data_IF_431600036538
#
_entry.id   IF_431600036538
#
_cell.length_a   1.000
_cell.length_b   1.000
_cell.length_c   1.000
_cell.angle_alpha   90.00
_cell.angle_beta   90.00
_cell.angle_gamma   90.00
#
_symmetry.space_group_name_H-M   'P 1'
#
loop_
_entity.id
_entity.type
_entity.pdbx_description
1 polymer ?
#
# COMPACT_ATOMS: atom_id res chain seq x y z
N UNK A 1 -55.91 -16.17 45.25
CA UNK A 1 -55.22 -16.31 44.78
C UNK A 1 -55.09 -15.47 43.22
N UNK A 2 -53.69 -14.47 43.46
CA UNK A 2 -53.75 -13.59 41.83
C UNK A 2 -52.89 -14.71 41.00
N UNK A 3 -53.60 -14.98 39.87
CA UNK A 3 -52.59 -15.54 38.75
C UNK A 3 -51.96 -14.42 38.40
N UNK A 4 -50.57 -14.80 38.12
CA UNK A 4 -49.81 -13.78 37.38
C UNK A 4 -49.60 -14.50 36.20
N UNK A 5 -50.06 -13.41 35.20
CA UNK A 5 -49.81 -13.66 33.48
C UNK A 5 -48.23 -13.56 32.94
N UNK A 6 -47.69 -14.03 33.60
CA UNK A 6 -46.14 -13.86 32.78
C UNK A 6 -46.20 -14.38 31.61
N UNK A 7 -47.22 -14.82 30.53
CA UNK A 7 -47.34 -15.15 29.22
C UNK A 7 -46.58 -13.58 28.13
N UNK A 8 -47.37 -12.39 28.26
CA UNK A 8 -47.16 -11.51 27.95
C UNK A 8 -45.33 -10.71 27.81
N UNK A 9 -44.65 -10.75 28.71
CA UNK A 9 -43.52 -10.60 29.10
C UNK A 9 -42.64 -11.54 28.46
N UNK A 10 -43.09 -12.73 28.33
CA UNK A 10 -42.08 -13.81 27.51
C UNK A 10 -42.06 -13.34 26.30
N UNK A 11 -43.50 -13.31 25.58
CA UNK A 11 -43.73 -12.67 24.17
C UNK A 11 -42.82 -11.54 24.14
N UNK A 12 -42.93 -10.55 24.77
CA UNK A 12 -41.86 -9.37 24.52
C UNK A 12 -40.66 -9.33 24.26
N UNK A 13 -40.12 -10.07 25.34
CA UNK A 13 -38.37 -11.14 25.16
C UNK A 13 -38.10 -11.32 24.13
N UNK A 14 -38.86 -12.42 23.35
CA UNK A 14 -38.78 -12.89 22.28
C UNK A 14 -38.48 -12.12 21.03
N UNK A 15 -39.42 -11.29 21.01
CA UNK A 15 -39.31 -9.86 19.82
C UNK A 15 -38.49 -9.10 19.78
N UNK A 16 -37.92 -8.91 21.02
CA UNK A 16 -36.53 -8.41 21.50
C UNK A 16 -35.50 -9.00 20.91
N UNK A 17 -35.56 -10.03 21.13
CA UNK A 17 -34.17 -11.42 20.80
C UNK A 17 -34.09 -11.06 19.61
N UNK A 18 -35.23 -11.50 19.15
CA UNK A 18 -35.70 -11.58 17.18
C UNK A 18 -34.81 -9.83 16.11
N UNK A 19 -35.30 -8.70 16.39
CA UNK A 19 -34.91 -7.86 16.01
C UNK A 19 -33.13 -7.80 16.61
N UNK A 20 -32.46 -8.08 17.44
CA UNK A 20 -31.18 -7.96 17.75
C UNK A 20 -30.60 -8.91 16.92
N UNK A 21 -31.28 -10.02 16.51
CA UNK A 21 -30.31 -11.22 15.74
C UNK A 21 -30.02 -10.99 14.49
N UNK A 22 -31.53 -9.93 13.50
CA UNK A 22 -32.04 -9.03 12.42
C UNK A 22 -30.43 -8.43 11.56
N UNK A 23 -29.85 -7.42 12.60
CA UNK A 23 -29.05 -6.20 12.33
C UNK A 23 -27.76 -6.75 11.95
N UNK A 24 -26.97 -7.73 11.83
CA UNK A 24 -25.94 -8.46 11.21
C UNK A 24 -25.58 -8.03 10.07
N UNK A 25 -26.45 -6.96 9.09
CA UNK A 25 -26.28 -6.83 7.89
C UNK A 25 -24.66 -6.42 7.70
N UNK A 26 -24.21 -8.02 6.60
CA UNK A 26 -22.93 -8.07 6.47
C UNK A 26 -23.00 -6.48 5.81
N UNK A 27 -21.90 -5.06 6.74
CA UNK A 27 -21.72 -4.19 5.79
C UNK A 27 -20.58 -4.31 4.42
N UNK A 28 -21.22 -4.19 3.62
CA UNK A 28 -20.47 -4.51 2.23
C UNK A 28 -19.02 -3.79 2.53
N UNK A 29 -18.05 -4.19 2.42
CA UNK A 29 -16.80 -3.71 2.57
C UNK A 29 -16.57 -2.82 1.35
N UNK A 30 -16.55 -1.58 1.92
CA UNK A 30 -16.11 -0.55 0.50
C UNK A 30 -14.74 -0.80 0.01
N UNK A 31 -14.89 -0.70 -1.10
CA UNK A 31 -13.77 -0.97 -2.25
C UNK A 31 -13.60 0.52 -3.00
N UNK A 32 -12.45 0.84 -2.27
CA UNK A 32 -12.45 2.57 -3.41
C UNK A 32 -12.48 2.15 -5.11
N UNK A 33 -11.46 1.58 -5.18
CA UNK A 33 -11.40 1.01 -6.92
C UNK A 33 -12.66 0.61 -7.40
N UNK A 34 -13.68 0.42 -6.99
CA UNK A 34 -15.09 0.21 -7.47
C UNK A 34 -15.73 1.60 -7.99
N UNK A 35 -14.93 2.91 -7.83
CA UNK A 35 -15.33 3.74 -8.19
C UNK A 35 -14.07 4.42 -9.33
N UNK A 36 -13.15 3.76 -9.31
CA UNK A 36 -12.28 3.79 -10.98
C UNK A 36 -11.15 4.20 -9.85
N UNK A 37 -10.09 4.25 -10.75
CA UNK A 37 -9.04 4.80 -10.53
C UNK A 37 -8.19 5.92 -10.19
N UNK A 38 -7.45 6.48 -9.44
CA UNK A 38 -7.68 7.28 -8.33
C UNK A 38 -6.56 8.49 -9.18
N UNK A 39 -7.58 10.12 -9.45
CA UNK A 39 -7.04 10.90 -10.41
C UNK A 39 -6.29 12.04 -9.56
N UNK A 40 -5.92 13.28 -10.23
CA UNK A 40 -5.73 14.57 -9.38
C UNK A 40 -7.24 15.25 -10.39
N UNK A 41 -7.46 16.32 -9.39
CA UNK A 41 -8.65 16.73 -10.06
C UNK A 41 -8.19 18.02 -11.01
N UNK A 42 -9.27 18.58 -11.89
CA UNK A 42 -9.22 19.31 -12.74
C UNK A 42 -8.32 20.59 -12.29
N UNK A 43 -8.64 20.99 -10.91
CA UNK A 43 -8.05 21.99 -10.61
C UNK A 43 -6.68 22.26 -9.87
N UNK A 44 -6.22 20.50 -9.53
CA UNK A 44 -5.21 20.49 -9.12
C UNK A 44 -5.15 20.50 -7.53
N UNK A 45 -5.81 20.49 -6.86
CA UNK A 45 -5.91 21.02 -5.36
C UNK A 45 -6.58 19.45 -4.63
N UNK A 46 -7.34 18.42 -5.16
CA UNK A 46 -7.16 17.18 -4.50
C UNK A 46 -7.41 15.70 -5.52
N UNK A 47 -7.60 14.65 -4.35
CA UNK A 47 -7.74 13.46 -5.22
C UNK A 47 -9.32 12.81 -5.29
N UNK A 48 -9.67 12.71 -6.41
CA UNK A 48 -10.80 12.03 -6.17
C UNK A 48 -10.74 10.54 -7.10
N UNK A 49 -11.10 9.65 -7.41
CA UNK A 49 -11.83 9.02 -8.18
C UNK A 49 -12.75 8.96 -9.63
N UNK A 50 -12.65 8.37 -10.47
CA UNK A 50 -12.68 8.64 -12.43
C UNK A 50 -13.96 8.48 -12.35
N UNK A 51 -15.28 8.26 -11.47
CA UNK A 51 -16.56 8.78 -11.46
C UNK A 51 -16.59 10.05 -10.48
N UNK A 52 -16.02 10.74 -10.00
CA UNK A 52 -15.87 11.40 -9.59
C UNK A 52 -16.17 11.43 -7.58
N UNK A 53 -16.04 10.84 -7.52
CA UNK A 53 -15.76 10.72 -5.69
C UNK A 53 -14.75 11.12 -4.81
N UNK A 54 -14.65 11.66 -4.60
CA UNK A 54 -14.00 12.32 -3.41
C UNK A 54 -12.76 11.66 -2.78
N UNK A 55 -12.02 11.58 -2.79
CA UNK A 55 -10.66 10.97 -1.76
C UNK A 55 -10.05 11.52 -0.98
N UNK A 56 -9.91 11.55 0.44
CA UNK A 56 -9.83 11.80 1.36
C UNK A 56 -8.38 10.72 1.45
N UNK A 57 -7.18 11.44 1.92
CA UNK A 57 -6.25 10.66 2.30
C UNK A 57 -5.64 10.72 3.45
N UNK A 58 -6.53 9.60 4.18
CA UNK A 58 -5.79 9.45 5.65
C UNK A 58 -4.49 8.28 5.82
N UNK A 59 -3.28 8.57 5.68
CA UNK A 59 -1.92 7.85 5.60
C UNK A 59 -1.12 7.80 7.21
N UNK A 60 -0.75 6.08 6.66
CA UNK A 60 -0.50 5.70 7.79
C UNK A 60 1.19 5.19 7.13
N UNK A 61 1.97 5.32 8.00
CA UNK A 61 3.65 5.20 7.77
C UNK A 61 4.24 3.33 8.40
N UNK A 62 4.15 2.53 7.64
CA UNK A 62 4.27 1.34 7.93
C UNK A 62 5.70 0.20 6.81
N UNK A 63 6.78 1.74 7.40
CA UNK A 63 7.77 1.89 6.50
C UNK A 63 8.44 0.58 6.64
N UNK A 64 8.69 -0.57 7.44
CA UNK A 64 9.62 -1.74 7.28
C UNK A 64 8.45 -2.79 7.68
N UNK A 65 7.27 -2.72 7.21
CA UNK A 65 5.88 -3.87 7.28
C UNK A 65 6.74 -5.51 6.39
N UNK A 66 7.29 -5.44 5.31
CA UNK A 66 7.83 -6.48 4.49
C UNK A 66 9.08 -7.29 5.22
N UNK A 67 9.90 -6.00 5.73
CA UNK A 67 11.08 -6.92 6.93
C UNK A 67 10.76 -7.50 7.95
N UNK A 68 9.64 -6.72 8.17
CA UNK A 68 9.72 -6.63 9.58
C UNK A 68 8.49 -7.78 10.60
N UNK A 69 7.50 -7.82 9.82
CA UNK A 69 6.43 -8.35 9.76
C UNK A 69 6.37 -9.53 9.14
N UNK A 70 5.92 -10.84 9.84
CA UNK A 70 5.08 -11.79 9.10
C UNK A 70 3.85 -11.64 8.87
N UNK A 71 3.28 -12.96 8.36
CA UNK A 71 2.06 -12.40 7.37
C UNK A 71 0.71 -12.05 8.37
N UNK A 72 0.57 -12.97 9.50
CA UNK A 72 -0.31 -12.87 10.48
C UNK A 72 -0.15 -11.32 11.51
N UNK A 73 1.14 -11.10 11.70
CA UNK A 73 1.57 -9.46 12.13
C UNK A 73 0.79 -8.47 10.83
N UNK A 74 1.67 -8.91 10.02
CA UNK A 74 1.14 -7.57 8.89
C UNK A 74 -0.45 -7.73 8.35
N UNK A 75 -1.17 -8.44 8.51
CA UNK A 75 -2.86 -8.55 8.66
C UNK A 75 -3.24 -7.74 10.07
N UNK A 76 -2.95 -8.13 10.98
CA UNK A 76 -3.16 -7.70 12.11
C UNK A 76 -2.85 -6.45 12.23
N UNK A 77 -2.00 -5.83 11.77
CA UNK A 77 -1.17 -4.41 11.20
C UNK A 77 -2.14 -3.67 10.72
N UNK A 78 -2.29 -4.23 9.08
CA UNK A 78 -3.63 -3.54 8.57
C UNK A 78 -4.90 -3.99 9.25
N UNK A 79 -5.27 -5.07 9.56
CA UNK A 79 -6.88 -4.39 10.20
C UNK A 79 -6.61 -3.15 10.96
N UNK A 80 -5.54 -3.02 11.98
CA UNK A 80 -5.81 -2.19 13.01
C UNK A 80 -6.09 -0.60 12.40
N UNK A 81 -5.25 -0.37 11.29
CA UNK A 81 -4.76 0.59 10.54
C UNK A 81 -6.35 0.97 9.67
N UNK A 82 -6.83 -0.01 9.40
CA UNK A 82 -8.06 -0.42 8.43
C UNK A 82 -9.89 0.30 9.94
N UNK A 83 -9.92 -0.39 10.98
CA UNK A 83 -10.40 0.30 12.17
C UNK A 83 -10.15 1.59 12.27
N UNK A 84 -9.24 2.20 12.66
CA UNK A 84 -8.47 3.66 12.61
C UNK A 84 -8.88 4.73 11.22
N UNK A 85 -9.51 3.98 10.09
CA UNK A 85 -10.00 4.91 9.17
C UNK A 85 -8.42 4.63 8.13
N UNK A 86 -7.63 4.43 8.33
CA UNK A 86 -6.30 4.49 7.62
C UNK A 86 -6.44 3.56 6.45
N UNK A 87 -6.42 4.64 5.46
CA UNK A 87 -6.86 4.23 3.67
C UNK A 87 -5.99 4.10 2.75
N UNK A 88 -4.34 4.65 3.45
CA UNK A 88 -3.36 4.61 2.79
C UNK A 88 -2.14 4.04 3.34
N UNK A 89 -1.58 2.95 3.41
CA UNK A 89 -0.85 2.50 4.04
C UNK A 89 0.67 2.83 3.35
N UNK A 90 1.78 3.76 3.87
CA UNK A 90 3.09 3.97 3.55
C UNK A 90 4.33 3.00 3.53
N UNK A 91 4.66 2.59 2.68
CA UNK A 91 5.43 0.81 2.59
C UNK A 91 7.06 1.28 1.65
N UNK A 92 8.06 0.78 2.36
CA UNK A 92 9.03 0.81 1.53
C UNK A 92 9.24 -0.41 1.24
N UNK A 93 9.69 -0.88 -0.13
CA UNK A 93 9.54 -1.43 -0.61
C UNK A 93 10.64 -2.49 -0.99
N UNK A 94 12.25 -1.30 -0.68
CA UNK A 94 13.44 -1.80 -0.74
C UNK A 94 13.99 -0.54 0.57
N UNK A 95 14.38 -0.82 1.95
CA UNK A 95 14.64 0.04 2.81
C UNK A 95 16.23 0.00 2.52
N UNK A 96 17.09 -1.11 2.60
CA UNK A 96 18.13 -0.87 1.75
C UNK A 96 18.65 -2.15 0.93
N UNK A 97 19.89 -2.37 0.47
CA UNK A 97 20.26 -3.18 -0.84
C UNK A 97 21.16 -4.04 -0.52
N UNK A 98 21.13 -5.50 -0.41
CA UNK A 98 19.79 -5.71 -0.71
C UNK A 98 18.93 -5.65 0.74
N UNK A 99 17.58 -5.60 0.66
CA UNK A 99 16.79 -6.07 2.04
C UNK A 99 16.52 -7.37 2.01
N UNK A 100 16.70 -7.56 3.19
CA UNK A 100 15.93 -9.14 3.32
C UNK A 100 14.31 -9.45 3.98
N UNK A 101 13.61 -10.13 4.46
CA UNK A 101 12.19 -10.10 4.47
C UNK A 101 12.23 -10.97 5.96
N UNK A 102 11.41 -10.96 6.87
CA UNK A 102 11.40 -11.34 7.94
C UNK A 102 11.46 -13.20 7.89
N UNK A 103 11.59 -13.97 6.55
CA UNK A 103 11.64 -15.02 6.45
C UNK A 103 13.22 -15.24 6.13
N UNK A 104 14.36 -14.46 5.87
CA UNK A 104 15.70 -14.57 5.75
C UNK A 104 15.52 -14.62 4.30
N UNK A 105 14.49 -14.31 3.43
CA UNK A 105 14.70 -13.82 1.79
C UNK A 105 14.87 -12.77 1.66
N UNK A 106 16.31 -12.59 0.61
CA UNK A 106 16.84 -11.33 0.38
C UNK A 106 15.70 -11.06 -1.25
N UNK A 107 15.75 -9.54 -1.24
CA UNK A 107 15.04 -9.32 -2.56
C UNK A 107 15.77 -9.31 -3.82
N UNK A 108 17.38 -9.55 -3.67
CA UNK A 108 18.35 -9.50 -5.13
C UNK A 108 19.18 -11.05 -4.26
N UNK A 109 19.60 -11.11 -5.50
CA UNK A 109 20.47 -12.33 -5.87
C UNK A 109 21.38 -12.13 -5.19
N UNK A 110 22.25 -11.59 -5.64
CA UNK A 110 23.92 -10.70 -5.71
C UNK A 110 23.93 -9.25 -5.68
N UNK A 111 23.51 -9.19 -4.06
CA UNK A 111 23.74 -7.41 -3.12
C UNK A 111 23.17 -6.31 -4.33
N UNK A 112 23.76 -5.43 -4.92
CA UNK A 112 23.37 -4.33 -5.11
C UNK A 112 23.09 -4.41 -7.09
N UNK A 113 22.92 -5.76 -7.40
CA UNK A 113 22.20 -5.63 -8.48
C UNK A 113 21.04 -5.74 -8.72
N UNK A 114 20.39 -4.68 -9.31
CA UNK A 114 18.66 -4.77 -9.74
C UNK A 114 18.49 -5.55 -10.78
N UNK A 115 18.86 -5.90 -11.74
CA UNK A 115 18.76 -6.71 -12.78
C UNK A 115 18.89 -8.22 -12.50
N UNK A 116 19.36 -8.12 -11.10
CA UNK A 116 19.29 -9.62 -10.40
C UNK A 116 18.33 -9.91 -9.60
N UNK A 117 16.76 -9.61 -9.70
CA UNK A 117 16.03 -9.71 -8.67
C UNK A 117 15.56 -11.21 -8.45
N UNK A 118 15.28 -11.54 -6.88
CA UNK A 118 15.30 -12.83 -6.25
C UNK A 118 13.97 -13.48 -6.69
N UNK A 119 13.25 -13.98 -7.37
CA UNK A 119 11.85 -14.16 -7.71
C UNK A 119 12.07 -15.87 -7.00
N UNK A 120 13.08 -16.28 -6.87
CA UNK A 120 13.53 -18.10 -6.72
C UNK A 120 12.71 -17.89 -5.06
N UNK A 121 12.41 -19.69 -4.70
CA UNK A 121 11.76 -20.02 -3.86
C UNK A 121 10.57 -19.95 -3.63
N UNK A 122 9.95 -20.71 -2.78
CA UNK A 122 8.22 -21.49 -2.03
C UNK A 122 7.80 -19.68 -1.67
N UNK A 123 8.43 -19.07 -0.76
CA UNK A 123 8.09 -17.93 -0.55
C UNK A 123 8.76 -17.05 0.05
N UNK A 124 9.07 -16.19 -1.52
CA UNK A 124 10.53 -15.03 -1.35
C UNK A 124 9.97 -14.00 -0.73
N UNK A 125 10.95 -12.87 -0.57
CA UNK A 125 10.61 -11.48 -0.87
C UNK A 125 9.52 -11.09 -1.02
N UNK A 126 9.90 -10.88 -2.64
CA UNK A 126 8.51 -10.46 -3.52
C UNK A 126 7.13 -11.04 -3.16
N UNK A 127 7.22 -12.31 -2.79
CA UNK A 127 5.79 -13.22 -2.48
C UNK A 127 4.81 -12.31 -1.29
N UNK A 128 6.04 -11.93 -0.76
CA UNK A 128 5.65 -11.61 0.57
C UNK A 128 5.32 -9.99 0.79
N UNK A 129 5.92 -9.35 -0.45
CA UNK A 129 4.97 -8.18 -0.82
C UNK A 129 3.97 -8.24 -1.50
N UNK A 130 3.77 -9.09 -2.38
CA UNK A 130 2.39 -9.74 -3.19
C UNK A 130 1.29 -9.50 -2.20
N UNK A 131 1.54 -10.73 -0.55
CA UNK A 131 1.09 -11.05 0.39
C UNK A 131 0.61 -9.62 1.16
N UNK A 132 1.22 -8.53 1.32
CA UNK A 132 0.79 -7.67 2.17
C UNK A 132 -0.16 -6.82 0.96
N UNK A 133 0.45 -6.49 0.30
CA UNK A 133 -0.26 -5.76 -1.67
C UNK A 133 -1.49 -5.95 -1.31
N UNK A 134 -2.41 -7.34 -1.60
CA UNK A 134 -3.13 -8.31 -2.01
C UNK A 134 -4.02 -8.32 -0.36
N UNK A 135 -3.28 -8.31 0.90
CA UNK A 135 -4.28 -8.28 1.81
C UNK A 135 -4.97 -6.57 2.40
N UNK A 136 -3.99 -5.98 2.01
CA UNK A 136 -4.20 -4.76 2.15
C UNK A 136 -5.84 -4.24 0.93
N UNK A 137 -5.57 -5.24 -0.07
CA UNK A 137 -6.87 -4.64 -1.20
C UNK A 137 -7.83 -5.54 -0.54
N UNK A 138 -7.92 -6.58 0.01
CA UNK A 138 -8.80 -6.81 0.44
C UNK A 138 -9.59 -6.50 1.85
N UNK A 139 -8.90 -5.20 2.38
CA UNK A 139 -8.98 -3.97 3.22
C UNK A 139 -9.77 -2.84 2.38
N UNK A 140 -9.85 -2.55 1.49
CA UNK A 140 -9.92 -1.67 0.53
C UNK A 140 -8.89 -0.46 1.31
N UNK A 141 -7.51 -0.80 1.17
CA UNK A 141 -6.56 -0.01 1.49
C UNK A 141 -5.32 0.15 0.75
N UNK A 142 -5.20 1.50 0.24
CA UNK A 142 -3.43 1.39 -1.09
C UNK A 142 -3.02 1.57 0.00
N UNK A 143 -1.92 0.83 -1.32
CA UNK A 143 -0.36 1.14 -0.68
C UNK A 143 0.92 1.99 -1.12
N UNK A 144 0.53 2.69 -0.72
CA UNK A 144 1.93 3.93 -0.80
C UNK A 144 3.06 3.39 -0.85
N UNK A 145 3.68 2.83 -2.24
CA UNK A 145 4.79 1.75 -2.37
C UNK A 145 6.17 2.87 -3.09
N UNK A 146 6.96 3.11 -1.60
CA UNK A 146 8.02 4.08 -2.05
C UNK A 146 9.19 2.91 -2.23
N UNK A 147 9.72 2.96 -3.66
CA UNK A 147 10.12 1.67 -4.35
C UNK A 147 11.13 1.65 -4.09
N UNK A 148 11.98 2.71 -3.46
CA UNK A 148 13.29 2.31 -2.69
C UNK A 148 13.70 3.74 -1.60
N UNK A 149 14.58 3.07 -0.68
CA UNK A 149 14.84 4.28 0.13
C UNK A 149 15.72 5.24 -0.33
N UNK A 150 15.98 6.75 -0.18
CA UNK A 150 16.76 7.71 -0.64
C UNK A 150 18.22 7.16 -0.29
N UNK A 151 18.89 6.48 1.12
CA UNK A 151 19.47 6.14 1.14
C UNK A 151 20.85 5.44 0.81
N UNK A 152 20.28 4.55 0.08
CA UNK A 152 21.14 3.55 -0.83
C UNK A 152 21.20 4.10 -2.14
N UNK A 153 20.27 4.99 -2.87
CA UNK A 153 20.38 5.72 -4.07
C UNK A 153 21.61 6.93 -3.79
N UNK A 154 21.41 7.98 -2.80
CA UNK A 154 22.40 8.85 -2.63
C UNK A 154 23.78 8.44 -2.14
N UNK A 155 24.05 7.24 -2.00
CA UNK A 155 25.15 6.48 -1.87
C UNK A 155 25.79 5.58 -3.22
N UNK A 156 24.97 5.88 -3.87
CA UNK A 156 25.64 5.18 -5.59
C UNK A 156 25.18 3.68 -5.83
N UNK A 157 24.32 3.08 -4.52
CA UNK A 157 24.27 1.57 -5.14
C UNK A 157 23.10 1.40 -5.80
N UNK A 158 22.56 2.57 -6.95
CA UNK A 158 21.57 2.08 -7.57
C UNK A 158 21.83 3.10 -8.93
N UNK A 159 22.40 2.50 -9.79
CA UNK A 159 22.96 3.38 -11.28
C UNK A 159 21.47 3.41 -12.14
N UNK A 160 22.11 4.61 -13.16
CA UNK A 160 20.28 4.56 -14.14
C UNK A 160 19.46 3.32 -15.30
N UNK A 161 20.77 2.31 -15.79
CA UNK A 161 20.11 1.34 -15.95
C UNK A 161 20.10 0.09 -14.79
N UNK A 162 20.54 0.43 -13.80
CA UNK A 162 19.76 -0.06 -12.69
C UNK A 162 18.52 0.39 -12.18
N UNK A 163 18.40 1.25 -12.06
CA UNK A 163 16.68 2.16 -12.05
C UNK A 163 16.07 1.64 -12.77
N UNK A 164 16.12 1.48 -14.19
CA UNK A 164 15.25 1.22 -15.41
C UNK A 164 14.98 -0.21 -15.25
N UNK A 165 16.24 -1.21 -14.88
CA UNK A 165 15.46 -2.43 -14.82
C UNK A 165 14.55 -2.85 -13.52
N UNK A 166 15.04 -1.83 -12.65
CA UNK A 166 13.97 -2.18 -11.32
C UNK A 166 12.72 -1.41 -11.48
N UNK A 167 12.34 -0.20 -11.71
CA UNK A 167 11.31 0.42 -12.38
C UNK A 167 10.36 -0.53 -13.41
N UNK A 168 11.24 -0.93 -14.02
CA UNK A 168 10.42 -1.97 -15.43
C UNK A 168 10.20 -3.69 -14.66
N UNK A 169 10.29 -4.15 -13.86
CA UNK A 169 10.42 -5.05 -12.70
C UNK A 169 9.09 -4.84 -11.82
N UNK A 170 9.13 -3.52 -11.36
CA UNK A 170 8.03 -3.25 -10.54
C UNK A 170 7.01 -3.53 -10.92
N UNK A 171 6.73 -2.15 -12.27
CA UNK A 171 5.60 -1.96 -12.77
C UNK A 171 4.89 -3.43 -13.49
N UNK A 172 5.72 -4.41 -14.00
CA UNK A 172 4.98 -5.36 -14.39
C UNK A 172 4.91 -6.35 -13.74
N UNK A 173 5.06 -6.56 -12.61
CA UNK A 173 4.84 -7.12 -11.34
C UNK A 173 3.27 -6.54 -10.55
N UNK A 174 3.07 -5.02 -10.15
CA UNK A 174 1.97 -4.65 -9.59
C UNK A 174 1.21 -3.60 -10.93
N UNK A 175 1.17 -3.38 -12.09
CA UNK A 175 0.31 -2.69 -12.68
C UNK A 175 -1.16 -3.15 -13.13
N UNK A 176 -1.35 -4.37 -12.58
CA UNK A 176 -2.93 -4.94 -12.33
C UNK A 176 -3.35 -5.16 -11.24
N UNK A 177 -2.45 -4.68 -10.18
CA UNK A 177 -2.65 -4.08 -8.73
C UNK A 177 -3.74 -3.28 -8.36
N UNK A 178 -4.67 -3.23 -8.26
CA UNK A 178 -6.06 -2.07 -8.04
C UNK A 178 -5.59 -0.70 -6.87
N UNK A 179 -4.90 -1.45 -5.72
CA UNK A 179 -4.40 -0.71 -4.73
C UNK A 179 -2.75 0.25 -4.87
N UNK A 180 -2.54 0.45 -6.01
CA UNK A 180 -0.52 1.13 -5.29
C UNK A 180 -0.91 2.10 -5.86
N UNK A 181 0.08 3.28 -5.25
CA UNK A 181 0.09 4.53 -5.15
C UNK A 181 2.13 4.43 -5.55
N UNK A 182 2.50 4.57 -6.90
CA UNK A 182 3.88 4.82 -6.65
C UNK A 182 4.42 6.08 -6.19
N UNK A 183 5.90 5.76 -5.07
CA UNK A 183 6.45 7.04 -4.32
C UNK A 183 8.04 6.66 -4.98
N UNK A 184 8.17 7.91 -5.68
CA UNK A 184 9.51 8.16 -5.65
C UNK A 184 10.21 8.71 -5.06
N UNK A 185 11.66 8.31 -4.57
CA UNK A 185 12.33 9.27 -3.30
C UNK A 185 12.25 8.25 -2.02
N UNK A 186 12.39 9.37 -1.09
CA UNK A 186 12.70 8.69 0.01
C UNK A 186 13.58 9.10 1.56
N UNK A 187 12.95 10.08 1.90
CA UNK A 187 13.69 11.38 2.52
C UNK A 187 14.95 11.84 1.73
N UNK A 188 15.21 11.90 0.42
CA UNK A 188 16.10 13.14 -0.26
C UNK A 188 15.45 14.17 -1.20
N UNK A 189 16.49 14.95 -1.41
CA UNK A 189 16.00 16.33 -1.90
C UNK A 189 16.22 15.29 -3.45
N UNK A 190 15.08 15.94 -4.34
CA UNK A 190 14.41 15.69 -5.98
C UNK A 190 16.25 16.13 -6.83
N UNK A 191 16.54 16.96 -6.41
CA UNK A 191 17.51 17.71 -7.48
C UNK A 191 19.28 16.42 -7.18
N UNK A 192 18.84 15.61 -6.48
CA UNK A 192 20.08 14.82 -5.92
C UNK A 192 20.01 13.51 -6.76
N UNK A 193 20.97 12.69 -7.53
CA UNK A 193 20.40 11.87 -8.10
C UNK A 193 19.14 11.49 -9.33
N UNK A 194 18.95 12.82 -9.45
CA UNK A 194 18.02 13.19 -10.75
C UNK A 194 17.67 12.10 -11.46
N UNK A 195 18.73 11.71 -12.17
CA UNK A 195 18.79 10.72 -13.66
C UNK A 195 18.38 9.23 -12.96
N UNK A 196 18.76 8.58 -11.74
CA UNK A 196 18.72 7.67 -11.55
C UNK A 196 16.70 7.40 -10.87
N UNK A 197 16.39 8.43 -10.40
CA UNK A 197 14.84 9.10 -9.99
C UNK A 197 14.26 8.99 -11.21
N UNK A 198 14.25 9.74 -12.00
CA UNK A 198 13.71 10.10 -13.24
C UNK A 198 13.64 8.51 -13.90
N UNK A 199 14.84 7.81 -14.63
CA UNK A 199 15.00 6.67 -14.98
C UNK A 199 13.90 5.75 -14.02
N UNK A 200 13.96 5.55 -12.82
CA UNK A 200 13.15 4.67 -12.10
C UNK A 200 11.36 4.85 -12.42
N UNK A 201 11.26 6.28 -12.18
CA UNK A 201 9.95 6.77 -12.54
C UNK A 201 8.98 6.70 -13.84
N UNK A 202 10.11 7.36 -15.17
CA UNK A 202 10.02 6.84 -16.29
C UNK A 202 9.30 5.30 -16.72
N UNK A 203 10.58 4.66 -16.44
CA UNK A 203 10.04 2.91 -16.22
C UNK A 203 8.93 2.43 -16.28
N UNK A 204 8.81 2.59 -14.75
CA UNK A 204 7.20 2.67 -14.48
C UNK A 204 6.41 3.14 -15.16
N UNK A 205 6.05 4.18 -14.98
CA UNK A 205 5.52 4.63 -16.09
C UNK A 205 4.90 4.67 -18.16
N UNK A 206 6.32 3.75 -18.13
CA UNK A 206 6.18 3.42 -19.28
C UNK A 206 5.23 2.21 -19.54
N UNK A 207 5.36 1.32 -18.39
CA UNK A 207 4.17 0.54 -18.44
C UNK A 207 2.95 0.32 -17.49
N UNK A 208 3.08 1.19 -16.65
CA UNK A 208 1.76 1.13 -15.64
C UNK A 208 1.31 2.76 -16.13
N UNK A 209 0.47 2.79 -16.66
CA UNK A 209 -0.24 3.87 -16.52
C UNK A 209 -1.43 4.01 -16.17
N UNK A 210 -2.19 3.58 -15.07
CA UNK A 210 -2.91 3.55 -14.22
C UNK A 210 -2.50 4.25 -12.99
N UNK A 211 -2.00 4.26 -12.35
CA UNK A 211 -1.51 4.26 -10.83
C UNK A 211 -1.15 5.63 -10.68
N UNK A 212 -1.47 6.38 -9.20
CA UNK A 212 -0.99 7.65 -9.55
C UNK A 212 0.84 7.33 -9.00
N UNK A 213 1.55 8.05 -9.30
CA UNK A 213 2.97 8.27 -8.88
C UNK A 213 3.16 10.17 -8.17
N UNK A 214 4.21 10.03 -7.11
CA UNK A 214 4.19 10.68 -6.54
C UNK A 214 5.61 10.54 -6.09
N UNK A 215 6.49 12.47 -5.84
CA UNK A 215 8.09 11.91 -5.18
C UNK A 215 7.64 12.09 -3.27
N UNK A 216 8.80 11.50 -2.44
CA UNK A 216 9.13 11.57 -1.55
C UNK A 216 9.86 12.49 -1.33
N UNK A 217 10.09 13.48 -0.85
CA UNK A 217 10.99 14.29 -0.16
C UNK A 217 11.51 14.40 0.57
N UNK A 218 12.88 14.72 1.10
CA UNK A 218 13.34 15.12 2.64
C UNK A 218 12.73 16.11 3.07
N UNK A 219 12.13 15.83 4.32
CA UNK A 219 11.20 16.91 5.35
C UNK A 219 12.29 17.98 5.69
N UNK A 220 11.02 19.16 5.67
CA UNK A 220 12.24 20.58 5.82
C UNK A 220 11.91 21.13 4.43
N UNK A 221 12.15 20.19 3.24
CA UNK A 221 12.28 20.79 2.01
C UNK A 221 10.73 21.08 1.49
N UNK A 222 10.62 22.13 0.47
CA UNK A 222 9.22 21.84 -0.61
C UNK A 222 8.79 20.93 -1.52
N UNK A 223 7.98 20.53 -2.06
CA UNK A 223 7.66 19.60 -2.74
C UNK A 223 8.03 20.14 -4.35
N UNK A 224 7.69 21.51 -4.17
CA UNK A 224 8.01 21.83 -5.33
C UNK A 224 9.77 22.37 -6.08
N UNK A 225 10.69 21.77 -5.16
CA UNK A 225 11.67 21.64 -5.85
C UNK A 225 12.31 20.63 -5.99
N UNK A 226 11.60 19.59 -6.33
CA UNK A 226 11.84 18.46 -6.97
C UNK A 226 11.52 18.55 -8.97
#
# INVERSE_FOLDING_TARGET
MRKFKILPLLLLLLTMATSVAAQKKTQKTYIPWDNGKLVVSEEGRYLKHENGAPFFWLGETGWLLPERLNRDEAEYYLEQCKRRGYNVIQVQTLNNVPSMNIYGQYSMIDGYNFKNINQKGVYGYWDHMDYIIRTAAKKGQYIGMVCIWGSPVNRGEMTVEQAKAYGKFLAERYKDEPNIIWFIGGDIRGDVKTAEWEALATSIKAIDKNHLMTFHPRGRTTSATW
#
